data_IF_226338345894
#
_entry.id   IF_226338345894
#
_cell.length_a   1.000
_cell.length_b   1.000
_cell.length_c   1.000
_cell.angle_alpha   90.00
_cell.angle_beta   90.00
_cell.angle_gamma   90.00
#
_symmetry.space_group_name_H-M   'P 1'
#
loop_
_entity.id
_entity.type
_entity.pdbx_description
1 polymer ?
#
# COMPACT_ATOMS: atom_id res chain seq x y z
N UNK A 1 4.91 -17.20 9.31
CA UNK A 1 6.97 -18.26 8.76
C UNK A 1 7.62 -16.86 9.00
N UNK A 2 8.50 -16.60 9.13
CA UNK A 2 9.69 -15.67 8.73
C UNK A 2 10.15 -16.40 7.59
N UNK A 3 11.07 -15.30 6.56
CA UNK A 3 11.82 -15.53 5.47
C UNK A 3 13.07 -15.71 6.15
N UNK A 4 14.06 -16.50 5.79
CA UNK A 4 15.56 -16.39 6.02
C UNK A 4 15.86 -14.82 6.27
N UNK A 5 16.67 -14.54 7.11
CA UNK A 5 17.33 -13.29 7.28
C UNK A 5 17.95 -12.66 5.78
N UNK A 6 18.83 -13.35 5.04
CA UNK A 6 19.08 -13.35 3.97
C UNK A 6 18.66 -12.86 2.75
N UNK A 7 17.05 -12.48 2.93
CA UNK A 7 16.05 -12.46 1.79
C UNK A 7 15.23 -11.11 1.81
N UNK A 8 15.24 -10.18 1.51
CA UNK A 8 14.24 -8.80 1.04
C UNK A 8 13.46 -9.25 0.17
N UNK A 9 12.12 -8.00 0.32
CA UNK A 9 11.41 -8.20 -0.62
C UNK A 9 11.14 -6.73 -1.32
N UNK A 10 11.55 -6.53 -2.37
CA UNK A 10 11.38 -5.38 -3.20
C UNK A 10 10.28 -4.80 -3.99
N UNK A 11 9.46 -3.91 -3.57
CA UNK A 11 8.40 -3.49 -4.24
C UNK A 11 8.22 -2.63 -4.81
N UNK A 12 8.51 -2.43 -5.92
CA UNK A 12 8.78 -1.58 -7.55
C UNK A 12 7.37 -0.84 -7.40
N UNK A 13 7.53 0.42 -7.98
CA UNK A 13 6.22 1.50 -8.30
C UNK A 13 5.74 0.77 -9.76
N UNK A 14 4.95 1.78 -10.16
CA UNK A 14 3.58 1.26 -11.67
C UNK A 14 2.61 1.84 -11.45
N UNK A 15 2.46 3.09 -10.17
CA UNK A 15 0.97 3.06 -10.34
C UNK A 15 -0.52 2.00 -9.96
N UNK A 16 -1.06 2.10 -10.87
CA UNK A 16 -2.38 1.41 -10.80
C UNK A 16 -1.66 -0.17 -11.55
N UNK A 17 -0.35 -0.26 -11.74
CA UNK A 17 -0.26 -1.85 -11.96
C UNK A 17 0.67 -2.41 -10.77
N UNK A 18 0.87 -1.35 -9.84
CA UNK A 18 0.94 -2.29 -8.42
C UNK A 18 -0.37 -3.28 -7.63
N UNK A 19 -1.46 -3.31 -8.53
CA UNK A 19 -2.71 -4.44 -8.78
C UNK A 19 -2.18 -5.10 -8.30
N UNK A 20 -1.00 -5.55 -9.22
CA UNK A 20 -0.68 -7.33 -9.12
C UNK A 20 0.03 -7.79 -8.17
N UNK A 21 0.98 -6.53 -7.66
CA UNK A 21 1.46 -6.58 -5.73
C UNK A 21 0.73 -6.82 -4.80
N UNK A 22 -0.58 -6.05 -4.92
CA UNK A 22 -1.06 -5.94 -4.35
C UNK A 22 -1.79 -7.70 -3.80
N UNK A 23 -2.17 -8.19 -4.96
CA UNK A 23 -2.61 -9.33 -5.19
C UNK A 23 -1.32 -10.62 -4.13
N UNK A 24 0.10 -10.18 -4.80
CA UNK A 24 0.65 -11.50 -4.59
C UNK A 24 1.24 -11.12 -2.64
N UNK A 25 1.41 -9.67 -2.60
CA UNK A 25 1.34 -9.37 -0.54
C UNK A 25 -0.18 -10.23 -0.03
N UNK A 26 -1.01 -10.13 -0.37
CA UNK A 26 -2.47 -10.95 -0.05
C UNK A 26 -1.96 -12.50 -0.16
N UNK A 27 -1.54 -13.23 -1.20
CA UNK A 27 -1.26 -14.50 -1.10
C UNK A 27 -0.03 -14.64 0.01
N UNK A 28 0.69 -13.93 -0.12
CA UNK A 28 2.33 -14.17 1.44
C UNK A 28 1.80 -13.53 3.12
N UNK A 29 -0.01 -12.81 3.13
CA UNK A 29 0.15 -12.74 4.30
C UNK A 29 -1.15 -14.03 4.35
N UNK A 30 -2.23 -14.56 3.48
CA UNK A 30 -3.03 -15.87 3.54
C UNK A 30 -1.92 -16.77 4.12
N UNK A 31 -0.42 -16.97 3.84
CA UNK A 31 0.64 -18.00 3.98
C UNK A 31 1.14 -17.66 4.98
N UNK A 32 0.96 -16.58 5.87
CA UNK A 32 2.00 -16.42 6.95
C UNK A 32 3.85 -16.35 6.71
N UNK A 33 3.65 -15.59 5.03
CA UNK A 33 5.39 -15.04 4.92
C UNK A 33 5.41 -14.02 5.32
N UNK A 34 6.69 -13.38 6.06
CA UNK A 34 6.73 -12.61 6.68
C UNK A 34 8.58 -12.00 6.27
N UNK A 35 8.36 -11.08 5.76
CA UNK A 35 10.05 -10.63 5.59
C UNK A 35 10.38 -9.79 6.06
N UNK A 36 11.97 -9.46 7.07
CA UNK A 36 12.66 -8.87 8.18
C UNK A 36 12.73 -7.16 6.91
N UNK A 37 12.90 -7.20 6.18
CA UNK A 37 13.72 -6.65 5.19
C UNK A 37 12.84 -6.33 3.73
N UNK A 38 12.32 -4.92 3.80
CA UNK A 38 11.40 -4.10 2.69
C UNK A 38 11.91 -3.22 2.03
N UNK A 39 12.16 -3.06 1.06
CA UNK A 39 12.62 -1.87 0.43
C UNK A 39 11.57 -1.98 -0.89
N UNK A 40 10.75 -0.14 -0.79
CA UNK A 40 9.59 -0.39 -1.53
C UNK A 40 9.42 1.35 -2.30
N UNK A 41 8.71 1.88 -3.26
CA UNK A 41 8.87 3.50 -3.92
C UNK A 41 7.30 3.07 -4.66
N UNK A 42 7.00 4.35 -4.65
CA UNK A 42 6.06 5.04 -5.27
C UNK A 42 4.40 3.99 -4.55
N UNK A 43 3.84 3.62 -5.59
CA UNK A 43 2.44 2.26 -5.39
C UNK A 43 3.07 0.98 -4.65
N UNK A 44 4.93 0.86 -4.73
CA UNK A 44 5.28 -0.42 -4.16
C UNK A 44 5.04 -0.02 -2.46
N UNK A 45 5.36 1.60 -2.13
CA UNK A 45 5.53 1.58 -0.57
C UNK A 45 4.11 1.57 0.06
N UNK A 46 2.94 2.07 -0.53
CA UNK A 46 1.56 2.01 -0.55
C UNK A 46 0.97 0.82 -0.73
N UNK A 47 1.59 -0.61 -0.89
CA UNK A 47 1.23 -1.67 -1.11
C UNK A 47 2.14 -2.19 0.42
N UNK A 48 2.92 -1.99 0.38
CA UNK A 48 4.22 -2.67 1.56
C UNK A 48 3.67 -2.00 2.88
N UNK A 49 2.76 -0.84 2.88
CA UNK A 49 2.57 -0.24 4.21
C UNK A 49 1.48 -1.22 4.74
N UNK A 50 0.22 -1.74 3.65
CA UNK A 50 -1.13 -2.58 3.98
C UNK A 50 -0.15 -3.78 4.24
N UNK A 51 0.66 -4.75 3.82
CA UNK A 51 1.32 -5.44 4.29
C UNK A 51 2.26 -5.50 5.68
N UNK A 52 2.99 -4.28 5.88
CA UNK A 52 3.64 -4.14 7.30
C UNK A 52 2.48 -3.90 8.14
N UNK A 53 1.39 -3.55 7.76
CA UNK A 53 0.26 -3.47 9.08
C UNK A 53 -0.39 -4.80 8.83
N UNK A 54 0.22 -5.81 8.31
CA UNK A 54 -0.73 -6.85 8.02
C UNK A 54 -2.39 -7.10 7.90
N UNK A 55 -2.56 -6.04 6.85
CA UNK A 55 -4.22 -5.98 6.33
C UNK A 55 -4.36 -6.45 5.60
N UNK A 56 -4.94 -8.03 5.34
CA UNK A 56 -5.33 -8.46 3.85
C UNK A 56 -6.06 -7.41 3.10
N UNK A 57 -6.53 -7.50 1.81
CA UNK A 57 -6.77 -7.33 1.03
C UNK A 57 -7.21 -5.31 1.22
N UNK A 58 -6.43 -4.75 1.79
CA UNK A 58 -6.37 -3.27 2.44
C UNK A 58 -5.87 -2.63 0.87
N UNK A 59 -5.00 -3.18 0.37
CA UNK A 59 -4.64 -2.58 -0.95
C UNK A 59 -5.16 -2.43 -2.24
N UNK A 60 -6.41 -3.95 -2.06
CA UNK A 60 -6.99 -4.57 -3.29
C UNK A 60 -8.10 -3.17 -3.05
N UNK A 61 -8.82 -3.12 -1.57
CA UNK A 61 -10.18 -2.46 -1.69
C UNK A 61 -9.22 -0.65 -2.04
N UNK A 62 -8.39 -0.95 -1.95
CA UNK A 62 -8.06 1.12 -2.41
C UNK A 62 -7.87 1.39 -3.79
N UNK A 63 -6.83 0.65 -4.66
CA UNK A 63 -6.36 0.30 -5.31
C UNK A 63 -7.94 -0.12 -6.53
N UNK A 64 -8.77 -0.75 -6.10
CA UNK A 64 -9.81 -1.60 -7.54
C UNK A 64 -11.08 -0.70 -6.60
N UNK A 65 -11.72 -1.49 -5.31
CA UNK A 65 -12.90 -0.76 -5.37
C UNK A 65 -12.94 0.09 -5.16
N UNK A 66 -12.28 1.24 -4.36
CA UNK A 66 -12.21 2.72 -4.15
C UNK A 66 -11.92 3.16 -4.69
N UNK A 67 -11.14 3.22 -5.95
CA UNK A 67 -11.02 3.92 -7.45
C UNK A 67 -12.23 4.03 -7.64
N UNK A 68 -13.07 2.30 -8.30
CA UNK A 68 -14.32 2.55 -9.13
C UNK A 68 -15.19 3.55 -8.43
N UNK A 69 -15.29 3.02 -6.81
CA UNK A 69 -16.56 3.78 -6.18
C UNK A 69 -16.58 5.32 -5.82
N UNK A 70 -15.15 5.99 -5.72
CA UNK A 70 -15.00 7.02 -5.25
C UNK A 70 -14.15 7.82 -6.44
N UNK A 71 -13.65 7.20 -7.23
CA UNK A 71 -13.26 8.16 -8.85
C UNK A 71 -12.12 8.99 -8.45
N UNK A 72 -10.95 9.06 -7.25
CA UNK A 72 -10.08 9.53 -6.58
C UNK A 72 -9.14 9.80 -8.01
N UNK A 73 -9.22 9.17 -8.83
CA UNK A 73 -8.03 9.71 -10.19
C UNK A 73 -8.83 10.18 -11.47
N UNK A 74 -8.61 11.29 -11.81
CA UNK A 74 -8.84 12.00 -12.89
C UNK A 74 -8.49 13.52 -13.22
N UNK A 75 -8.85 14.00 -14.40
CA UNK A 75 -8.22 15.19 -14.64
C UNK A 75 -9.24 16.41 -13.79
N UNK A 76 -10.33 15.81 -13.65
CA UNK A 76 -11.07 16.82 -12.62
C UNK A 76 -10.52 17.12 -11.66
N UNK A 77 -9.53 16.73 -10.89
CA UNK A 77 -8.74 16.98 -10.12
C UNK A 77 -7.37 17.79 -10.11
N UNK A 78 -7.05 17.59 -11.76
CA UNK A 78 -5.93 18.52 -11.70
C UNK A 78 -6.44 20.16 -11.88
N UNK A 79 -6.99 20.43 -12.39
CA UNK A 79 -8.15 21.33 -12.14
C UNK A 79 -8.48 22.05 -10.88
N UNK A 80 -8.96 21.16 -10.14
CA UNK A 80 -9.22 21.48 -8.43
C UNK A 80 -8.40 22.02 -7.55
N UNK A 81 -7.58 20.73 -7.24
CA UNK A 81 -6.45 20.16 -6.98
C UNK A 81 -4.86 20.85 -6.81
N UNK A 82 -5.01 20.89 -8.76
CA UNK A 82 -3.66 20.70 -9.53
C UNK A 82 -2.90 19.63 -9.41
N UNK A 83 -3.47 17.63 -8.83
CA UNK A 83 -3.25 17.14 -9.03
C UNK A 83 -4.21 15.84 -9.26
N UNK A 84 -3.83 14.90 -10.55
CA UNK A 84 -4.81 14.19 -11.02
C UNK A 84 -5.31 12.96 -9.94
N UNK A 85 -4.83 12.91 -8.74
CA UNK A 85 -5.53 11.95 -7.82
C UNK A 85 -6.25 13.07 -6.42
N UNK A 86 -7.41 13.21 -6.28
CA UNK A 86 -7.97 13.06 -5.05
C UNK A 86 -6.78 12.81 -3.98
N UNK A 87 -5.77 14.08 -3.65
CA UNK A 87 -4.87 13.75 -2.34
C UNK A 87 -5.78 13.60 -0.64
N UNK A 88 -6.51 14.74 -0.85
CA UNK A 88 -7.68 15.01 0.72
C UNK A 88 -8.20 12.98 0.75
N UNK A 89 -9.11 12.54 -0.01
CA UNK A 89 -9.64 11.36 -0.02
C UNK A 89 -8.28 10.17 0.30
N UNK A 90 -7.12 10.20 -0.54
CA UNK A 90 -5.97 9.16 -0.61
C UNK A 90 -5.57 9.25 0.65
N UNK A 91 -4.84 10.57 1.03
CA UNK A 91 -4.16 10.50 2.30
C UNK A 91 -4.36 10.80 4.19
N UNK A 92 -5.71 11.00 3.17
CA UNK A 92 -6.79 11.53 4.87
C UNK A 92 -8.19 10.77 4.85
N UNK A 93 -9.06 10.92 4.35
CA UNK A 93 -10.40 10.00 4.38
C UNK A 93 -9.91 8.67 4.45
N UNK A 94 -9.35 7.96 3.42
CA UNK A 94 -8.76 6.96 3.36
C UNK A 94 -8.43 5.98 5.10
N UNK A 95 -7.18 6.43 5.26
CA UNK A 95 -6.04 5.67 6.47
C UNK A 95 -7.16 6.60 7.30
N UNK A 96 -7.82 7.16 7.67
CA UNK A 96 -8.33 7.36 8.94
C UNK A 96 -9.85 7.20 9.18
N UNK A 97 -10.82 7.09 8.22
CA UNK A 97 -12.22 6.87 8.16
C UNK A 97 -12.70 5.62 7.19
N UNK A 98 -12.27 5.79 5.89
CA UNK A 98 -12.93 4.80 4.99
C UNK A 98 -12.54 4.00 4.84
N UNK A 99 -11.47 3.35 5.13
CA UNK A 99 -10.08 2.49 4.91
C UNK A 99 -9.04 2.59 6.01
N UNK A 100 -9.49 2.65 7.12
CA UNK A 100 -8.92 2.47 8.53
C UNK A 100 -7.58 1.55 8.19
N UNK A 101 -6.17 2.70 8.59
CA UNK A 101 -4.93 1.88 8.90
C UNK A 101 -4.45 1.52 10.18
N UNK A 102 -4.43 0.43 10.34
CA UNK A 102 -4.16 -0.21 12.00
C UNK A 102 -2.57 0.17 11.87
N UNK A 103 -2.37 1.23 12.61
CA UNK A 103 -1.04 2.05 12.44
C UNK A 103 -0.36 1.23 14.05
N UNK A 104 -1.17 1.07 14.64
CA UNK A 104 -0.23 -0.11 16.25
C UNK A 104 0.01 -1.28 15.00
N UNK A 105 -0.20 -1.97 14.55
CA UNK A 105 0.37 -3.31 13.73
C UNK A 105 0.96 -2.90 13.27
N UNK A 106 1.55 -1.48 12.39
CA UNK A 106 2.54 -0.99 11.62
C UNK A 106 3.59 -0.85 12.05
N UNK A 107 3.56 -0.45 13.32
CA UNK A 107 4.32 -0.10 14.02
C UNK A 107 5.05 -0.78 15.45
N UNK A 108 4.08 -1.96 15.08
CA UNK A 108 4.79 -3.49 16.04
C UNK A 108 5.22 -4.17 15.58
N UNK A 109 5.36 -3.88 13.95
CA UNK A 109 5.98 -4.41 12.83
C UNK A 109 7.82 -4.38 13.43
N UNK A 110 8.41 -5.17 13.19
CA UNK A 110 9.73 -5.45 13.53
C UNK A 110 10.65 -5.58 12.48
N UNK A 111 10.35 -5.88 11.26
CA UNK A 111 10.95 -5.00 9.67
C UNK A 111 11.57 -4.17 9.60
N UNK A 112 12.15 -4.08 8.88
CA UNK A 112 13.03 -2.88 8.42
C UNK A 112 11.95 -2.47 6.85
N UNK A 113 11.43 -1.30 6.57
CA UNK A 113 10.59 -0.88 6.01
C UNK A 113 11.62 0.51 5.54
N UNK A 114 11.89 0.18 4.25
CA UNK A 114 12.48 1.59 3.47
C UNK A 114 11.71 1.81 2.29
N UNK A 115 11.59 3.55 2.47
CA UNK A 115 10.34 3.85 2.01
C UNK A 115 11.54 4.87 0.91
N UNK A 116 11.43 4.69 -0.79
CA UNK A 116 12.65 5.36 -1.24
C UNK A 116 12.24 6.89 -1.93
N UNK A 117 12.38 7.57 -1.72
CA UNK A 117 11.57 8.89 -2.31
C UNK A 117 12.78 9.77 -3.12
N UNK A 118 12.69 10.61 -3.99
CA UNK A 118 13.47 11.00 -4.74
C UNK A 118 13.23 12.27 -4.23
#
# INVERSE_FOLDING_TARGET
MQIGSNKGLVLEGGGMRGVFTSGVLDAFMKHDLRFHYIVAVSAGACNGMSYMSWQPRRARLSNIDFLARYKYLGLRHLVTQGCIFDQELLYDKFPNELLPFDYDAYFRNRATFEMVTT
#
